data_IF_076986042566
#
_entry.id   IF_076986042566
#
_cell.length_a   1.000
_cell.length_b   1.000
_cell.length_c   1.000
_cell.angle_alpha   90.00
_cell.angle_beta   90.00
_cell.angle_gamma   90.00
#
_symmetry.space_group_name_H-M   'P 1'
#
loop_
_entity.id
_entity.type
_entity.pdbx_description
1 polymer ?
#
# COMPACT_ATOMS: atom_id res chain seq x y z
N UNK A 1 -5.73 -7.66 43.04
CA UNK A 1 -4.96 -7.03 42.26
C UNK A 1 -5.88 -5.77 40.99
N UNK A 2 -5.51 -4.66 40.83
CA UNK A 2 -6.10 -3.41 40.44
C UNK A 2 -6.70 -4.46 38.90
N UNK A 3 -7.72 -4.14 38.16
CA UNK A 3 -8.32 -4.29 36.96
C UNK A 3 -6.79 -3.47 36.12
N UNK A 4 -6.49 -4.52 35.15
CA UNK A 4 -5.35 -3.96 33.83
C UNK A 4 -6.30 -2.42 33.36
N UNK A 5 -5.39 -1.40 33.05
CA UNK A 5 -5.48 -0.12 32.62
C UNK A 5 -6.06 -0.39 31.33
N UNK A 6 -7.79 -0.23 31.23
CA UNK A 6 -8.17 0.22 29.92
C UNK A 6 -7.28 1.03 28.96
N UNK A 7 -6.82 0.59 27.89
CA UNK A 7 -6.13 1.00 26.64
C UNK A 7 -7.08 2.33 26.23
N UNK A 8 -7.00 3.46 26.54
CA UNK A 8 -7.58 4.73 25.85
C UNK A 8 -6.69 5.00 24.82
N UNK A 9 -7.68 4.45 23.22
CA UNK A 9 -6.54 5.61 22.40
C UNK A 9 -6.87 7.05 22.09
N UNK A 10 -6.38 7.32 22.46
CA UNK A 10 -5.51 9.23 22.31
C UNK A 10 -5.53 9.92 21.41
N UNK A 11 -6.09 10.23 20.13
CA UNK A 11 -5.45 11.29 19.03
C UNK A 11 -4.47 12.22 20.26
N UNK A 12 -3.37 11.91 19.54
CA UNK A 12 -2.55 13.20 20.34
C UNK A 12 -2.77 14.69 19.74
N UNK A 13 -2.92 15.83 20.61
CA UNK A 13 -3.25 16.93 20.15
C UNK A 13 -2.04 17.96 19.67
N UNK A 14 -1.24 16.71 19.79
CA UNK A 14 0.17 18.06 19.98
C UNK A 14 1.15 17.41 18.66
N UNK A 15 0.75 16.59 17.58
CA UNK A 15 1.39 16.35 16.49
C UNK A 15 1.31 17.12 15.17
N UNK A 16 2.65 17.25 15.13
CA UNK A 16 2.89 18.46 13.95
C UNK A 16 1.77 18.30 12.21
N UNK A 17 1.48 19.00 11.78
CA UNK A 17 0.77 18.94 10.59
C UNK A 17 1.61 18.63 9.28
N UNK A 18 1.17 18.07 8.70
CA UNK A 18 1.61 17.18 7.52
C UNK A 18 0.56 17.76 6.31
N UNK A 19 1.25 18.00 5.31
CA UNK A 19 0.23 18.35 3.95
C UNK A 19 -1.11 19.40 4.38
N UNK A 20 -0.98 20.19 5.45
CA UNK A 20 -1.18 20.97 6.10
C UNK A 20 -2.68 20.58 6.46
N UNK A 21 -2.33 19.74 7.54
CA UNK A 21 -3.64 19.06 8.76
C UNK A 21 -2.57 18.25 9.53
N UNK A 22 -3.21 18.77 10.68
CA UNK A 22 -2.84 17.78 12.19
C UNK A 22 -2.42 16.09 11.32
N UNK A 23 -1.32 15.45 12.03
CA UNK A 23 -1.09 13.69 12.29
C UNK A 23 -2.37 13.25 13.30
N UNK A 24 -2.85 12.49 13.02
CA UNK A 24 -3.70 11.47 14.03
C UNK A 24 -2.74 10.17 14.65
N UNK A 25 -3.08 10.20 15.73
CA UNK A 25 -2.29 9.01 16.16
C UNK A 25 -3.14 8.27 16.85
N UNK A 26 -3.78 6.88 16.34
CA UNK A 26 -4.18 5.39 17.42
C UNK A 26 -3.20 4.86 17.75
N UNK A 27 -3.22 4.73 19.23
CA UNK A 27 -2.75 3.76 20.37
C UNK A 27 -3.41 3.05 21.47
N UNK A 28 -2.74 2.31 21.94
CA UNK A 28 -2.92 1.21 22.98
C UNK A 28 -1.36 1.14 23.66
N UNK A 29 -2.35 0.71 25.10
CA UNK A 29 -0.96 -0.16 26.02
C UNK A 29 -1.13 -1.35 25.86
N UNK A 30 0.77 -1.40 26.17
CA UNK A 30 0.89 -3.04 25.61
C UNK A 30 -0.09 -3.56 26.59
N UNK A 31 -0.41 -4.85 26.67
CA UNK A 31 -1.28 -6.03 27.18
C UNK A 31 -0.63 -6.74 28.20
N UNK A 32 0.50 -6.51 28.66
CA UNK A 32 1.33 -6.96 29.58
C UNK A 32 1.92 -8.31 29.27
N UNK A 33 1.44 -9.40 28.67
CA UNK A 33 1.62 -10.73 28.05
C UNK A 33 2.91 -10.32 26.94
N UNK A 34 4.22 -10.60 27.78
CA UNK A 34 5.47 -10.21 26.95
C UNK A 34 5.49 -11.72 26.34
N UNK A 35 4.86 -12.51 25.24
CA UNK A 35 5.52 -13.31 24.99
C UNK A 35 4.82 -13.42 23.51
N UNK A 36 3.64 -12.55 23.23
CA UNK A 36 3.48 -12.51 22.05
C UNK A 36 3.64 -11.40 20.92
N UNK A 37 3.55 -11.00 20.20
CA UNK A 37 3.65 -9.75 19.17
C UNK A 37 2.30 -9.24 19.60
N UNK A 38 2.36 -7.53 19.55
CA UNK A 38 1.52 -6.70 19.95
C UNK A 38 1.33 -5.77 19.10
N UNK A 39 0.10 -5.17 18.37
CA UNK A 39 0.19 -3.64 17.60
C UNK A 39 -0.02 -2.63 18.70
N UNK A 40 0.70 -1.53 18.51
CA UNK A 40 0.57 -0.53 19.59
C UNK A 40 0.37 1.01 19.32
N UNK A 41 1.00 1.31 17.69
CA UNK A 41 0.15 2.64 17.51
C UNK A 41 0.17 2.89 16.01
N UNK A 42 -0.71 3.52 15.94
CA UNK A 42 -0.60 3.71 13.84
C UNK A 42 -0.41 4.98 14.61
N UNK A 43 0.01 5.93 13.29
CA UNK A 43 -0.01 7.09 12.75
C UNK A 43 -0.49 7.48 11.17
N UNK A 44 -1.39 8.04 11.25
CA UNK A 44 -1.74 8.74 9.85
C UNK A 44 -1.97 10.08 9.70
N UNK A 45 -1.87 10.61 8.42
CA UNK A 45 -1.23 11.77 7.72
C UNK A 45 -2.88 12.17 6.91
N UNK A 46 -3.99 12.87 7.91
CA UNK A 46 -5.44 13.34 7.01
C UNK A 46 -4.99 14.08 5.70
N UNK A 47 -4.03 15.21 5.80
CA UNK A 47 -3.10 15.95 4.74
C UNK A 47 -2.72 15.55 3.78
N UNK A 48 -2.68 14.34 3.50
CA UNK A 48 -2.08 13.42 2.86
C UNK A 48 -2.81 11.90 2.16
N UNK A 49 -3.53 11.87 1.98
CA UNK A 49 -5.03 11.04 1.73
C UNK A 49 -5.08 9.71 3.18
N UNK A 50 -4.38 10.30 3.91
CA UNK A 50 -4.40 9.26 5.10
C UNK A 50 -3.43 8.03 4.95
N UNK A 51 -2.40 8.51 4.03
CA UNK A 51 -0.99 7.87 4.70
C UNK A 51 -1.01 7.11 5.97
N UNK A 52 -0.71 5.73 5.91
CA UNK A 52 -0.55 4.82 7.01
C UNK A 52 0.88 5.15 7.38
N UNK A 53 1.42 6.06 7.79
CA UNK A 53 2.93 6.45 8.35
C UNK A 53 4.14 6.27 9.02
N UNK A 54 3.32 5.63 10.09
CA UNK A 54 3.82 4.54 11.12
C UNK A 54 3.12 3.68 11.40
N UNK A 55 3.37 2.48 11.97
CA UNK A 55 2.95 1.17 12.68
C UNK A 55 3.86 0.95 13.54
N UNK A 56 3.82 1.08 14.94
CA UNK A 56 4.43 0.47 16.52
C UNK A 56 4.03 -0.36 16.64
N UNK A 57 4.80 -1.48 17.22
CA UNK A 57 4.31 -2.92 17.56
C UNK A 57 5.43 -3.16 18.98
N UNK A 58 4.97 -4.11 19.90
CA UNK A 58 5.88 -5.17 20.72
C UNK A 58 6.07 -6.02 19.94
N UNK A 59 7.60 -6.39 19.58
CA UNK A 59 8.51 -7.49 19.76
C UNK A 59 8.68 -8.17 20.79
N UNK A 60 8.52 -9.76 21.14
CA UNK A 60 9.36 -10.21 22.00
C UNK A 60 10.59 -10.56 21.36
N UNK A 61 11.37 -9.91 23.01
CA UNK A 61 13.12 -9.78 23.40
C UNK A 61 13.50 -8.62 22.38
N UNK A 62 12.41 -7.64 21.79
CA UNK A 62 12.86 -6.83 21.20
C UNK A 62 12.78 -5.25 21.93
N UNK A 63 11.15 -5.51 22.33
CA UNK A 63 10.70 -3.84 23.04
C UNK A 63 9.40 -3.67 21.73
N UNK A 64 9.28 -2.17 21.92
CA UNK A 64 8.99 -1.85 20.72
C UNK A 64 9.80 -0.97 19.66
N UNK A 65 9.14 -1.29 18.56
CA UNK A 65 9.75 -1.46 16.81
C UNK A 65 8.93 -0.69 16.02
N UNK A 66 9.38 0.22 15.33
CA UNK A 66 8.74 0.75 14.25
C UNK A 66 8.63 -0.55 12.88
N UNK A 67 7.36 -0.46 12.18
CA UNK A 67 7.19 -1.57 11.50
C UNK A 67 6.98 -0.77 9.97
N UNK A 68 7.10 0.16 9.26
CA UNK A 68 7.01 0.85 8.12
C UNK A 68 8.15 1.66 8.05
N UNK A 69 9.26 2.05 7.04
CA UNK A 69 10.02 3.03 6.96
C UNK A 69 9.67 4.50 6.45
N UNK A 70 9.48 5.39 7.45
CA UNK A 70 9.42 6.80 7.13
C UNK A 70 10.55 7.52 8.08
N UNK A 71 10.15 8.77 7.93
CA UNK A 71 10.91 9.58 8.48
C UNK A 71 10.66 10.32 9.83
N UNK A 72 10.98 11.34 10.76
CA UNK A 72 10.19 12.10 11.59
C UNK A 72 9.34 12.69 11.32
N UNK A 73 7.64 13.15 11.62
CA UNK A 73 6.86 13.83 11.25
C UNK A 73 7.14 15.48 11.13
N UNK A 74 7.92 16.04 11.53
CA UNK A 74 9.00 17.00 11.19
C UNK A 74 9.50 17.45 9.50
N UNK A 75 10.04 16.03 9.72
CA UNK A 75 10.97 16.00 8.14
C UNK A 75 9.71 15.62 7.45
N UNK A 76 9.10 14.86 7.09
CA UNK A 76 7.42 14.81 6.50
C UNK A 76 6.90 15.88 6.20
N UNK A 77 6.93 16.88 7.09
CA UNK A 77 5.96 18.21 6.78
C UNK A 77 6.85 18.86 5.85
N UNK A 78 8.30 18.80 6.40
CA UNK A 78 9.37 19.54 5.29
C UNK A 78 8.84 18.95 4.31
N UNK A 79 8.87 17.98 3.40
CA UNK A 79 9.31 16.79 2.35
C UNK A 79 7.80 17.47 1.72
N UNK A 80 6.92 16.87 2.47
CA UNK A 80 5.61 16.43 2.21
C UNK A 80 4.90 17.88 2.16
N UNK A 81 5.03 18.89 0.90
CA UNK A 81 4.92 20.70 1.23
C UNK A 81 4.25 20.94 -0.19
N UNK A 82 4.14 20.13 -0.85
CA UNK A 82 3.06 20.60 -2.31
C UNK A 82 4.68 21.71 -3.15
N UNK A 83 5.75 21.16 -2.75
CA UNK A 83 6.65 22.31 -3.43
C UNK A 83 7.01 21.41 -4.74
N UNK A 84 7.97 22.13 -5.54
CA UNK A 84 9.14 21.04 -6.65
C UNK A 84 8.93 19.76 -6.67
N UNK A 85 9.50 19.21 -5.19
CA UNK A 85 10.43 17.97 -4.96
C UNK A 85 8.71 17.39 -4.51
N UNK A 86 8.14 17.60 -4.71
CA UNK A 86 6.31 17.12 -3.73
C UNK A 86 5.69 17.29 -4.76
N UNK A 87 5.83 16.99 -6.08
CA UNK A 87 5.05 17.08 -7.41
C UNK A 87 3.48 16.06 -7.31
N UNK A 88 2.37 16.61 -7.23
CA UNK A 88 1.43 16.56 -7.00
C UNK A 88 1.11 15.20 -5.89
N UNK A 89 2.26 15.45 -5.36
CA UNK A 89 2.31 14.51 -3.61
C UNK A 89 2.81 13.58 -3.82
N UNK A 90 3.90 13.41 -4.78
CA UNK A 90 4.28 12.14 -4.98
C UNK A 90 5.72 12.27 -3.64
N UNK A 91 6.16 13.10 -3.09
CA UNK A 91 6.60 12.38 -1.81
C UNK A 91 5.85 11.54 -1.08
N UNK A 92 4.11 11.44 -0.60
CA UNK A 92 3.67 10.69 0.04
C UNK A 92 3.92 8.87 0.16
N UNK A 93 4.42 8.79 -1.20
CA UNK A 93 4.61 7.43 -1.29
C UNK A 93 6.30 7.03 -1.98
N UNK A 94 6.81 7.78 -1.57
CA UNK A 94 8.66 7.80 -0.72
C UNK A 94 8.15 7.10 0.78
N UNK A 95 7.87 6.85 1.58
CA UNK A 95 8.03 6.72 2.89
C UNK A 95 6.33 6.33 3.70
N UNK A 96 6.43 5.36 4.74
CA UNK A 96 4.94 4.74 4.97
C UNK A 96 4.61 3.90 4.43
N UNK A 97 3.15 4.60 4.63
CA UNK A 97 2.45 3.33 3.59
C UNK A 97 1.13 4.69 3.06
N UNK A 98 1.54 5.10 1.66
CA UNK A 98 0.56 5.96 0.85
C UNK A 98 -0.64 4.56 0.56
N UNK A 99 -1.88 5.73 0.78
CA UNK A 99 -3.07 4.86 0.02
C UNK A 99 -3.29 5.28 -1.68
N UNK A 100 -4.06 4.77 -2.78
CA UNK A 100 -3.33 5.26 -3.77
C UNK A 100 -4.82 5.20 -4.11
N UNK A 101 -5.40 6.45 -5.11
CA UNK A 101 -6.50 6.09 -5.42
C UNK A 101 -6.31 7.56 -6.96
N UNK A 102 -6.97 7.04 -7.87
CA UNK A 102 -7.76 6.55 -8.43
C UNK A 102 -7.49 5.35 -9.24
N UNK A 103 -6.02 5.35 -9.16
CA UNK A 103 -5.07 4.17 -9.73
C UNK A 103 -3.99 3.85 -9.07
N UNK A 104 -3.38 2.27 -8.98
CA UNK A 104 -2.46 2.07 -8.53
C UNK A 104 -1.14 2.11 -9.73
N UNK A 105 -0.18 1.99 -8.88
CA UNK A 105 1.06 1.92 -9.94
C UNK A 105 1.18 3.08 -11.20
N UNK A 106 1.45 2.98 -12.50
CA UNK A 106 2.10 3.93 -13.42
C UNK A 106 0.74 3.77 -14.26
N UNK A 107 0.51 4.99 -14.99
CA UNK A 107 -0.33 5.18 -16.03
C UNK A 107 1.00 5.92 -17.19
N UNK A 108 0.42 4.99 -18.57
CA UNK A 108 1.83 5.71 -19.51
C UNK A 108 1.02 6.31 -20.94
N UNK A 109 1.12 6.97 -21.48
CA UNK A 109 0.64 7.82 -22.63
C UNK A 109 1.53 8.67 -23.26
N UNK A 110 0.81 9.42 -24.03
CA UNK A 110 1.24 10.31 -24.99
C UNK A 110 1.48 11.71 -23.85
N UNK A 111 2.42 12.32 -23.67
CA UNK A 111 3.08 13.86 -22.81
C UNK A 111 2.94 14.96 -23.48
N UNK A 112 2.07 15.73 -22.80
CA UNK A 112 2.39 17.54 -23.43
C UNK A 112 3.21 18.16 -21.85
N UNK A 113 3.58 19.31 -22.33
CA UNK A 113 4.19 19.66 -21.41
C UNK A 113 3.61 21.31 -21.37
N UNK A 114 2.94 21.39 -20.24
CA UNK A 114 1.84 22.85 -19.70
C UNK A 114 2.78 24.00 -19.65
N UNK A 115 2.84 25.04 -20.88
CA UNK A 115 3.39 26.08 -20.93
C UNK A 115 3.44 27.12 -19.43
N UNK A 116 2.51 27.13 -18.97
CA UNK A 116 2.25 28.20 -18.09
C UNK A 116 2.98 27.86 -16.36
N UNK A 117 2.75 26.07 -16.53
CA UNK A 117 3.31 25.76 -15.21
C UNK A 117 4.58 25.00 -15.72
N UNK A 118 4.84 24.43 -16.64
CA UNK A 118 5.79 23.42 -16.94
C UNK A 118 5.35 22.11 -16.63
N UNK A 119 4.68 21.83 -16.02
CA UNK A 119 4.17 20.55 -15.79
C UNK A 119 3.97 19.54 -16.94
N UNK A 120 4.21 18.22 -16.56
CA UNK A 120 4.27 16.87 -17.71
C UNK A 120 2.69 16.77 -17.53
N UNK A 121 2.22 16.24 -18.81
CA UNK A 121 0.82 16.20 -18.75
C UNK A 121 0.76 15.07 -19.75
N UNK A 122 0.48 13.80 -18.87
CA UNK A 122 0.16 12.14 -19.75
C UNK A 122 -1.45 12.61 -20.33
N UNK A 123 -1.81 12.20 -21.27
CA UNK A 123 -3.25 11.95 -21.56
C UNK A 123 -3.41 10.30 -21.64
N UNK A 124 -4.53 9.96 -20.41
CA UNK A 124 -5.18 9.19 -20.27
C UNK A 124 -6.41 8.59 -21.35
N UNK A 125 -6.59 7.50 -21.46
CA UNK A 125 -7.28 7.11 -22.50
C UNK A 125 -8.09 5.75 -22.22
N UNK A 126 -9.89 5.87 -21.98
CA UNK A 126 -10.91 4.88 -21.39
C UNK A 126 -11.60 4.82 -22.03
N UNK A 127 -11.92 3.46 -22.78
CA UNK A 127 -13.06 3.69 -23.94
C UNK A 127 -13.95 4.90 -24.61
N UNK A 128 -12.51 5.45 -24.82
CA UNK A 128 -12.58 6.34 -26.42
C UNK A 128 -12.80 7.59 -25.41
N UNK A 129 -12.45 7.68 -24.49
CA UNK A 129 -13.21 9.23 -23.23
C UNK A 129 -11.43 9.12 -22.75
N UNK A 130 -10.87 10.46 -22.85
CA UNK A 130 -9.47 11.05 -23.07
C UNK A 130 -9.21 12.33 -21.66
N UNK A 131 -8.90 12.00 -20.65
CA UNK A 131 -8.22 13.13 -19.64
C UNK A 131 -7.00 13.35 -19.54
N UNK A 132 -6.79 14.27 -19.36
CA UNK A 132 -4.95 15.10 -19.11
C UNK A 132 -5.01 14.48 -17.48
N UNK A 133 -3.98 13.82 -17.06
CA UNK A 133 -3.01 13.44 -16.03
C UNK A 133 -1.96 14.40 -15.59
N UNK A 134 -1.79 14.33 -14.47
CA UNK A 134 -0.42 15.08 -13.75
C UNK A 134 0.66 13.76 -13.84
N UNK A 135 1.53 14.36 -14.53
CA UNK A 135 2.32 12.79 -14.73
C UNK A 135 3.54 13.38 -13.90
N UNK A 136 3.71 12.99 -12.71
CA UNK A 136 4.44 13.35 -11.60
C UNK A 136 5.62 12.58 -11.39
N UNK A 137 6.23 12.09 -11.86
CA UNK A 137 7.21 10.50 -11.69
C UNK A 137 8.05 10.38 -12.91
N UNK A 138 9.36 10.02 -13.17
CA UNK A 138 9.64 9.36 -13.97
C UNK A 138 11.37 8.75 -13.66
N UNK A 139 11.63 7.83 -14.31
CA UNK A 139 13.03 6.93 -13.99
C UNK A 139 13.79 7.81 -14.03
N UNK A 140 15.34 7.42 -12.88
CA UNK A 140 16.28 7.82 -12.94
C UNK A 140 17.21 7.89 -14.11
N UNK A 141 16.96 7.55 -15.29
CA UNK A 141 18.16 7.61 -15.78
C UNK A 141 17.97 9.02 -17.47
N UNK A 142 18.90 9.05 -17.63
CA UNK A 142 18.62 11.17 -18.16
C UNK A 142 17.98 10.45 -19.30
N UNK A 143 16.48 11.19 -19.63
CA UNK A 143 15.45 11.04 -20.63
C UNK A 143 14.73 10.05 -20.69
N UNK A 144 14.47 9.42 -19.34
CA UNK A 144 13.34 8.74 -19.20
C UNK A 144 11.98 9.33 -19.16
N UNK A 145 10.99 8.26 -19.38
CA UNK A 145 9.90 9.19 -19.87
C UNK A 145 9.00 9.57 -18.33
N UNK A 146 8.38 10.30 -18.81
CA UNK A 146 6.84 10.52 -17.30
C UNK A 146 6.27 9.68 -17.55
N UNK A 147 5.76 9.75 -16.53
CA UNK A 147 4.23 8.63 -16.19
C UNK A 147 3.27 9.36 -15.12
N UNK A 148 2.28 8.81 -15.08
CA UNK A 148 1.47 9.26 -13.95
C UNK A 148 1.54 8.43 -12.78
N UNK A 149 1.60 8.73 -11.35
CA UNK A 149 2.09 7.45 -10.40
C UNK A 149 1.07 7.99 -9.50
N UNK A 150 0.48 6.77 -9.01
CA UNK A 150 -0.77 6.27 -7.82
C UNK A 150 -1.72 7.25 -7.67
N UNK A 151 -1.95 8.10 -8.44
CA UNK A 151 -3.16 8.81 -8.32
C UNK A 151 -3.21 9.96 -7.46
N UNK A 152 -4.28 10.72 -7.77
CA UNK A 152 -4.55 11.90 -6.66
C UNK A 152 -4.78 11.56 -5.23
N UNK A 153 -4.75 10.86 -4.85
CA UNK A 153 -4.88 10.76 -3.40
C UNK A 153 -3.74 11.00 -2.50
N UNK A 154 -2.62 11.09 -2.96
CA UNK A 154 -1.42 11.15 -2.68
C UNK A 154 -0.96 12.19 -2.06
N UNK A 155 -2.48 13.84 -2.27
CA UNK A 155 -2.09 15.10 -2.14
C UNK A 155 -3.06 15.46 -1.08
N UNK A 156 -4.33 14.31 -0.93
CA UNK A 156 -5.44 14.84 -1.03
C UNK A 156 -5.30 15.39 0.24
N UNK A 157 -6.23 15.86 0.75
CA UNK A 157 -7.22 16.63 2.37
C UNK A 157 -8.28 16.41 2.42
N UNK A 158 -8.44 15.83 3.77
CA UNK A 158 -9.66 15.40 4.60
C UNK A 158 -10.67 16.39 4.45
N UNK A 159 -11.94 16.47 4.13
CA UNK A 159 -12.96 17.44 4.86
C UNK A 159 -13.60 17.15 5.94
N UNK A 160 -13.19 15.72 6.39
CA UNK A 160 -13.48 16.02 7.58
C UNK A 160 -12.92 14.20 8.13
N UNK A 161 -12.49 14.21 9.80
CA UNK A 161 -11.26 13.59 10.03
C UNK A 161 -11.92 13.15 11.56
N UNK A 162 -12.71 12.27 11.87
CA UNK A 162 -13.14 11.40 13.33
C UNK A 162 -12.40 10.31 13.76
N UNK A 163 -11.76 10.33 14.77
CA UNK A 163 -11.55 9.19 15.96
C UNK A 163 -12.71 8.75 16.73
N UNK A 164 -12.76 7.30 17.19
CA UNK A 164 -13.81 6.49 17.57
C UNK A 164 -12.55 5.48 18.49
N UNK A 165 -12.83 5.38 19.84
CA UNK A 165 -12.00 4.17 20.91
C UNK A 165 -13.13 3.86 21.41
N UNK A 166 -12.76 2.45 22.20
CA UNK A 166 -13.63 1.61 22.60
C UNK A 166 -12.37 0.92 23.63
N UNK A 167 -12.26 0.05 25.04
CA UNK A 167 -11.46 -0.17 25.60
C UNK A 167 -10.52 -0.89 25.12
N UNK A 168 -10.63 -1.84 23.99
CA UNK A 168 -9.61 -2.77 22.92
C UNK A 168 -9.52 -2.27 21.18
N UNK A 169 -10.41 -1.46 20.89
CA UNK A 169 -9.95 -0.89 19.24
C UNK A 169 -9.84 0.39 19.20
N UNK A 170 -9.20 0.94 18.19
CA UNK A 170 -9.09 2.44 18.25
C UNK A 170 -9.40 2.60 16.66
N UNK A 171 -10.07 3.50 15.73
CA UNK A 171 -10.38 3.99 14.47
C UNK A 171 -10.46 5.24 13.98
N UNK A 172 -9.56 5.50 13.33
CA UNK A 172 -9.87 6.83 12.59
C UNK A 172 -10.47 6.33 11.22
N UNK A 173 -11.11 7.63 10.86
CA UNK A 173 -12.22 7.94 9.93
C UNK A 173 -11.83 9.06 9.17
N UNK A 174 -11.96 9.08 7.96
CA UNK A 174 -11.59 10.56 6.92
C UNK A 174 -12.30 10.02 5.81
N UNK A 175 -13.27 11.45 5.07
CA UNK A 175 -13.69 11.45 4.27
C UNK A 175 -12.91 13.14 3.34
N UNK A 176 -13.18 12.29 2.07
CA UNK A 176 -12.06 13.20 0.92
C UNK A 176 -13.31 13.34 -0.10
N UNK A 177 -13.62 14.46 -0.68
CA UNK A 177 -14.56 14.92 -1.99
C UNK A 177 -12.94 14.83 -2.54
N UNK A 178 -12.91 14.21 -3.42
CA UNK A 178 -11.68 14.36 -4.80
C UNK A 178 -12.93 14.61 -6.51
N UNK A 179 -12.59 15.76 -6.83
CA UNK A 179 -13.36 16.38 -7.68
C UNK A 179 -12.15 15.95 -8.68
N UNK A 180 -12.98 15.41 -10.06
CA UNK A 180 -12.01 15.02 -10.97
C UNK A 180 -11.29 16.45 -11.44
N UNK A 181 -11.46 17.65 -11.57
CA UNK A 181 -11.34 18.85 -12.11
C UNK A 181 -10.84 18.71 -13.42
N UNK A 182 -11.13 17.72 -14.25
CA UNK A 182 -10.78 17.35 -15.77
C UNK A 182 -9.23 16.53 -16.05
N UNK A 183 -9.11 16.33 -14.32
CA UNK A 183 -8.12 15.33 -14.54
C UNK A 183 -8.41 13.57 -14.46
N UNK A 184 -9.29 12.97 -13.92
CA UNK A 184 -10.11 12.24 -14.10
C UNK A 184 -11.29 12.04 -14.88
N UNK A 185 -12.12 11.15 -14.90
CA UNK A 185 -13.33 10.70 -15.82
C UNK A 185 -14.59 10.99 -14.89
N UNK A 186 -13.92 11.52 -13.34
CA UNK A 186 -15.65 11.12 -12.44
C UNK A 186 -14.69 12.05 -11.20
N UNK A 187 -15.83 13.00 -10.37
CA UNK A 187 -15.95 13.11 -9.09
C UNK A 187 -16.07 11.76 -8.58
N UNK A 188 -15.39 12.07 -6.89
CA UNK A 188 -15.28 10.97 -6.08
C UNK A 188 -15.13 11.17 -4.97
N UNK A 189 -16.46 11.07 -4.26
CA UNK A 189 -16.47 10.43 -2.31
C UNK A 189 -15.63 9.31 -2.00
N UNK A 190 -14.76 9.47 -1.27
CA UNK A 190 -13.43 8.43 -1.15
C UNK A 190 -13.63 8.26 0.80
N UNK A 191 -13.91 6.95 1.14
CA UNK A 191 -14.14 7.24 2.59
C UNK A 191 -12.64 5.81 3.38
N UNK A 192 -11.99 6.70 3.91
CA UNK A 192 -11.22 6.08 4.55
C UNK A 192 -11.06 5.74 6.13
N UNK A 193 -10.70 3.98 6.51
CA UNK A 193 -11.10 3.86 7.76
C UNK A 193 -10.16 2.94 7.89
N UNK A 194 -8.93 3.38 8.93
CA UNK A 194 -7.96 2.73 9.46
C UNK A 194 -8.07 1.90 11.32
N UNK A 195 -8.22 0.97 11.65
CA UNK A 195 -8.44 0.65 13.21
C UNK A 195 -7.26 -0.42 13.43
N UNK A 196 -6.80 -0.27 14.81
CA UNK A 196 -6.00 -0.39 15.51
C UNK A 196 -6.56 -1.62 16.92
N UNK A 197 -6.46 -2.63 16.61
CA UNK A 197 -6.87 -3.44 17.59
C UNK A 197 -4.96 -4.30 17.95
N UNK A 198 -5.16 -5.16 19.67
CA UNK A 198 -3.98 -5.73 19.17
C UNK A 198 -3.14 -7.08 18.96
N UNK A 199 -4.24 -7.50 17.67
CA UNK A 199 -3.55 -8.42 16.95
C UNK A 199 -3.83 -7.90 15.36
N UNK A 200 -4.58 -6.87 15.22
CA UNK A 200 -4.71 -6.56 13.93
C UNK A 200 -4.81 -4.67 13.58
N UNK A 201 -3.97 -5.02 12.51
CA UNK A 201 -4.28 -3.51 11.86
C UNK A 201 -5.09 -3.63 10.28
N UNK A 202 -6.25 -2.87 10.56
CA UNK A 202 -7.06 -2.99 9.04
C UNK A 202 -7.46 -1.36 8.97
N UNK A 203 -6.79 -1.22 7.08
CA UNK A 203 -7.37 -0.61 6.19
C UNK A 203 -8.71 -0.89 5.54
N UNK A 204 -9.55 0.61 5.10
CA UNK A 204 -10.50 -0.14 4.30
C UNK A 204 -10.50 1.55 3.53
N UNK A 205 -10.34 1.31 2.45
CA UNK A 205 -11.15 2.46 1.44
C UNK A 205 -11.82 2.16 0.56
N UNK A 206 -13.66 3.00 0.90
CA UNK A 206 -14.48 3.08 0.10
C UNK A 206 -14.34 4.28 -0.86
N UNK A 207 -14.19 3.98 -2.48
CA UNK A 207 -14.75 4.84 -3.80
C UNK A 207 -15.84 5.13 -4.11
N UNK A 208 -17.03 6.25 -4.26
CA UNK A 208 -17.97 6.29 -4.55
C UNK A 208 -18.19 7.55 -5.78
N UNK A 209 -18.15 6.55 -6.98
CA UNK A 209 -18.66 7.51 -7.93
C UNK A 209 -19.73 8.86 -8.04
N UNK A 210 -19.25 10.26 -8.16
CA UNK A 210 -20.37 11.34 -7.70
C UNK A 210 -20.82 11.83 -9.53
N UNK A 211 -20.05 11.66 -9.73
CA UNK A 211 -20.45 12.20 -11.35
C UNK A 211 -21.52 11.53 -12.02
N UNK A 212 -22.21 12.08 -13.55
CA UNK A 212 -22.43 11.38 -14.44
C UNK A 212 -22.73 10.54 -15.33
N UNK A 213 -21.44 9.77 -15.20
CA UNK A 213 -20.71 9.32 -16.22
C UNK A 213 -19.95 8.03 -15.25
N UNK A 214 -19.92 7.02 -15.81
CA UNK A 214 -19.23 5.49 -15.49
C UNK A 214 -18.14 5.81 -15.67
N UNK A 215 -16.88 5.28 -14.53
CA UNK A 215 -15.44 5.71 -14.63
C UNK A 215 -14.90 4.28 -14.33
N UNK A 216 -13.08 4.33 -14.46
CA UNK A 216 -12.33 3.04 -14.09
C UNK A 216 -12.09 3.46 -12.99
N UNK A 217 -12.28 2.70 -11.72
CA UNK A 217 -11.25 2.67 -9.92
C UNK A 217 -10.39 2.07 -9.86
N UNK A 218 -9.09 2.28 -9.86
CA UNK A 218 -8.13 1.27 -9.25
C UNK A 218 -7.51 2.25 -7.72
N UNK A 219 -7.65 0.96 -6.70
CA UNK A 219 -7.17 0.98 -5.18
C UNK A 219 -6.06 0.39 -5.03
N UNK A 220 -4.70 1.11 -3.87
CA UNK A 220 -3.79 0.54 -3.70
C UNK A 220 -3.62 0.84 -2.61
N UNK A 221 -2.32 0.21 -1.88
CA UNK A 221 -1.36 0.10 -0.69
C UNK A 221 -0.27 0.43 -1.09
N UNK A 222 0.75 1.65 -0.85
CA UNK A 222 1.99 1.00 -0.73
C UNK A 222 3.11 1.08 0.71
N UNK A 223 2.80 -0.03 1.35
CA UNK A 223 3.77 0.46 2.64
C UNK A 223 4.96 -0.40 2.57
N UNK A 224 6.18 0.34 3.01
CA UNK A 224 6.97 -0.05 3.37
C UNK A 224 7.40 -0.61 4.47
N UNK A 225 7.58 -1.81 4.56
CA UNK A 225 7.65 -2.75 6.03
C UNK A 225 8.85 -3.02 5.68
N UNK A 226 9.82 -2.10 7.54
CA UNK A 226 11.01 -2.24 7.74
C UNK A 226 10.92 -3.56 8.02
N UNK A 227 12.30 -4.43 7.64
CA UNK A 227 12.51 -5.79 8.38
C UNK A 227 13.28 -5.64 9.82
N UNK A 228 12.85 -5.78 11.05
CA UNK A 228 13.57 -5.57 11.89
C UNK A 228 14.93 -5.90 12.39
N UNK A 229 15.28 -6.74 11.67
CA UNK A 229 16.89 -7.29 11.94
C UNK A 229 17.88 -6.58 11.25
N UNK A 230 17.09 -5.45 10.37
CA UNK A 230 18.05 -4.46 9.53
C UNK A 230 18.82 -5.11 8.79
N UNK A 231 18.33 -6.11 8.29
CA UNK A 231 19.13 -7.28 7.20
C UNK A 231 17.87 -7.47 5.98
N UNK A 232 18.05 -7.23 4.50
CA UNK A 232 17.44 -8.12 3.74
C UNK A 232 17.79 -9.43 3.59
N UNK A 233 18.79 -10.35 4.06
CA UNK A 233 19.19 -11.62 3.51
C UNK A 233 18.19 -12.29 4.89
N UNK A 234 17.68 -11.38 5.40
CA UNK A 234 16.89 -12.61 6.80
C UNK A 234 15.61 -12.31 6.00
N UNK A 235 15.05 -11.49 5.02
CA UNK A 235 13.64 -11.90 4.44
C UNK A 235 13.32 -12.85 3.84
N UNK A 236 11.97 -13.41 4.30
CA UNK A 236 11.45 -14.48 3.56
C UNK A 236 10.19 -14.23 2.78
N UNK A 237 10.05 -14.23 1.99
CA UNK A 237 8.45 -13.63 1.02
C UNK A 237 7.73 -14.72 0.87
N UNK A 238 6.33 -14.81 0.95
CA UNK A 238 5.60 -15.41 0.69
C UNK A 238 4.17 -14.47 -0.09
N UNK A 239 4.03 -14.84 -1.64
CA UNK A 239 3.43 -14.44 -2.41
C UNK A 239 2.76 -15.29 -2.61
N UNK A 240 0.97 -15.73 -2.46
CA UNK A 240 0.54 -17.09 -3.49
C UNK A 240 0.55 -16.79 -4.96
N UNK A 241 0.78 -16.30 -5.67
CA UNK A 241 0.84 -15.64 -7.14
C UNK A 241 1.28 -16.96 -8.47
N UNK A 242 0.59 -17.27 -9.21
CA UNK A 242 1.51 -17.72 -10.31
C UNK A 242 2.46 -17.06 -11.23
N UNK A 243 1.71 -16.04 -11.75
CA UNK A 243 2.56 -15.02 -12.56
C UNK A 243 3.33 -13.87 -12.16
N UNK A 244 4.54 -13.27 -12.73
CA UNK A 244 4.53 -11.88 -12.67
C UNK A 244 4.13 -10.89 -14.00
N UNK A 245 4.11 -9.98 -14.04
CA UNK A 245 4.29 -8.89 -14.67
C UNK A 245 5.61 -8.75 -15.63
N UNK A 246 6.01 -8.74 -16.53
CA UNK A 246 7.24 -8.40 -17.57
C UNK A 246 7.35 -6.84 -17.56
N UNK A 247 8.38 -6.20 -17.38
CA UNK A 247 8.57 -5.07 -17.05
C UNK A 247 9.45 -4.64 -18.38
N UNK A 248 9.99 -3.45 -19.03
CA UNK A 248 10.37 -2.96 -19.92
C UNK A 248 12.11 -3.16 -19.05
N UNK A 249 12.76 -2.18 -18.27
CA UNK A 249 13.24 -2.44 -17.80
C UNK A 249 12.88 -1.62 -15.85
N UNK A 250 14.01 -1.92 -14.90
CA UNK A 250 13.70 -1.54 -13.52
C UNK A 250 14.50 -0.06 -13.14
N UNK A 251 14.18 0.91 -14.25
CA UNK A 251 14.63 1.91 -14.33
C UNK A 251 12.53 3.28 -14.18
N UNK A 252 12.11 2.57 -15.36
CA UNK A 252 10.62 3.14 -16.27
C UNK A 252 9.85 2.04 -15.32
N UNK A 253 9.93 1.12 -15.41
CA UNK A 253 8.91 -0.11 -14.89
C UNK A 253 7.58 -0.43 -15.21
N UNK A 254 7.92 0.08 -16.74
CA UNK A 254 6.84 0.00 -17.88
C UNK A 254 6.28 -1.82 -18.06
N UNK A 255 5.43 -2.06 -17.96
CA UNK A 255 4.85 -3.41 -18.38
C UNK A 255 5.25 -3.93 -19.92
N UNK A 256 5.53 -4.93 -20.61
CA UNK A 256 4.99 -5.07 -21.87
C UNK A 256 4.35 -5.89 -21.91
N UNK A 257 2.85 -6.29 -21.49
CA UNK A 257 1.82 -6.90 -21.78
C UNK A 257 1.93 -8.36 -21.53
N UNK A 258 3.19 -9.02 -21.40
CA UNK A 258 3.66 -9.94 -21.45
C UNK A 258 3.66 -10.70 -19.47
N UNK A 259 2.84 -11.52 -19.37
CA UNK A 259 2.91 -12.34 -17.92
C UNK A 259 4.54 -13.38 -18.27
N UNK A 260 4.78 -13.64 -16.89
CA UNK A 260 6.11 -14.89 -17.02
C UNK A 260 5.54 -15.64 -15.27
N UNK A 261 5.81 -16.50 -15.67
CA UNK A 261 5.35 -17.69 -14.60
C UNK A 261 6.53 -17.33 -13.50
N UNK A 262 6.01 -17.75 -12.62
CA UNK A 262 6.93 -17.57 -11.28
C UNK A 262 7.87 -19.09 -10.85
N UNK A 263 7.03 -20.22 -11.08
CA UNK A 263 7.56 -21.42 -10.63
C UNK A 263 9.19 -21.77 -11.30
N UNK A 264 9.87 -22.10 -10.25
CA UNK A 264 11.08 -22.46 -10.50
C UNK A 264 11.84 -21.10 -10.92
N UNK A 265 11.84 -19.99 -11.01
CA UNK A 265 12.04 -18.77 -11.02
C UNK A 265 12.85 -18.36 -9.54
N UNK A 266 13.71 -17.05 -10.08
CA UNK A 266 14.36 -16.86 -8.19
C UNK A 266 13.15 -15.45 -7.43
N UNK A 267 12.04 -15.78 -8.40
CA UNK A 267 10.78 -15.06 -8.15
C UNK A 267 9.58 -15.84 -7.24
N UNK A 268 10.10 -17.22 -7.32
CA UNK A 268 9.10 -18.11 -7.07
C UNK A 268 8.51 -17.99 -5.19
N UNK A 269 7.47 -16.78 -4.91
CA UNK A 269 7.43 -16.65 -3.55
C UNK A 269 6.01 -17.43 -3.24
N UNK A 270 5.84 -18.17 -4.26
CA UNK A 270 4.53 -19.36 -3.74
C UNK A 270 4.91 -20.26 -2.92
N UNK A 271 5.58 -20.40 -2.03
CA UNK A 271 6.06 -21.59 -1.07
C UNK A 271 5.68 -21.28 0.41
N UNK A 272 5.75 -22.09 0.77
CA UNK A 272 4.66 -22.40 2.51
C UNK A 272 5.22 -21.31 3.18
N UNK A 273 6.93 -21.96 3.57
CA UNK A 273 7.88 -21.22 3.91
C UNK A 273 8.35 -19.92 3.61
N UNK A 274 8.12 -19.19 2.77
CA UNK A 274 8.60 -18.52 1.63
C UNK A 274 9.86 -18.54 1.18
N UNK A 275 9.86 -17.61 0.04
CA UNK A 275 10.67 -17.68 -0.95
C UNK A 275 12.23 -16.45 -0.32
N UNK A 276 13.08 -16.62 -0.46
CA UNK A 276 14.16 -15.78 -0.30
C UNK A 276 14.15 -14.12 -1.54
N UNK A 277 14.23 -13.20 -0.88
CA UNK A 277 14.66 -12.08 -1.79
C UNK A 277 15.85 -12.32 -2.60
N UNK A 278 15.73 -12.16 -3.79
CA UNK A 278 17.10 -12.19 -4.83
C UNK A 278 17.78 -11.48 -4.34
N UNK A 279 19.44 -11.58 -4.67
CA UNK A 279 20.36 -10.37 -5.00
C UNK A 279 20.23 -9.11 -5.59
N UNK A 280 19.36 -9.11 -6.30
CA UNK A 280 18.93 -8.09 -7.43
C UNK A 280 17.89 -6.75 -6.92
N UNK A 281 17.78 -6.19 -7.31
CA UNK A 281 16.45 -5.17 -7.34
C UNK A 281 15.20 -5.68 -7.47
N UNK A 282 14.44 -5.71 -7.30
CA UNK A 282 12.81 -6.10 -7.19
C UNK A 282 12.19 -4.78 -7.00
N UNK A 283 11.47 -4.90 -8.56
CA UNK A 283 10.36 -4.21 -8.26
C UNK A 283 9.24 -4.89 -9.96
N UNK A 284 8.21 -5.67 -9.00
CA UNK A 284 7.55 -6.42 -10.02
C UNK A 284 6.39 -6.73 -9.48
N UNK A 285 5.11 -6.84 -10.21
CA UNK A 285 3.83 -6.55 -9.78
C UNK A 285 3.41 -8.74 -10.35
N UNK A 286 3.27 -8.87 -9.02
CA UNK A 286 2.86 -10.03 -9.05
C UNK A 286 1.23 -10.37 -9.19
N UNK A 287 0.69 -11.37 -10.26
CA UNK A 287 -0.30 -11.47 -10.62
C UNK A 287 -1.32 -12.75 -10.64
N UNK A 288 -2.26 -13.25 -11.20
CA UNK A 288 -2.87 -14.53 -11.12
C UNK A 288 -2.76 -15.22 -9.49
N UNK A 289 -3.38 -14.36 -8.70
CA UNK A 289 -3.28 -14.60 -7.21
C UNK A 289 -4.37 -15.60 -6.45
N UNK A 290 -3.94 -16.73 -5.83
CA UNK A 290 -4.82 -18.03 -5.25
C UNK A 290 -4.95 -17.63 -4.18
N UNK A 291 -6.80 -16.99 -3.68
CA UNK A 291 -6.91 -16.42 -2.56
C UNK A 291 -7.53 -18.34 -2.17
N UNK A 292 -7.19 -17.99 -0.72
CA UNK A 292 -7.76 -19.16 0.56
C UNK A 292 -8.83 -19.19 0.73
N UNK A 293 -9.55 -20.81 1.39
CA UNK A 293 -10.86 -20.26 1.30
C UNK A 293 -11.74 -19.75 2.19
N UNK A 294 -11.61 -18.58 2.25
CA UNK A 294 -12.50 -17.42 2.47
C UNK A 294 -12.57 -16.18 1.36
N UNK A 295 -11.82 -16.59 0.03
CA UNK A 295 -11.65 -15.76 -0.73
C UNK A 295 -10.42 -14.69 -0.26
N UNK A 296 -9.81 -14.66 0.52
CA UNK A 296 -8.73 -13.69 0.63
C UNK A 296 -7.51 -14.09 0.53
N UNK A 297 -6.47 -13.50 -0.24
CA UNK A 297 -5.26 -13.62 -0.83
C UNK A 297 -4.54 -12.98 0.58
N UNK A 298 -3.65 -13.98 0.83
CA UNK A 298 -2.34 -13.49 2.16
C UNK A 298 -1.55 -13.88 1.56
N UNK A 299 -0.69 -12.79 1.85
CA UNK A 299 0.71 -12.43 1.36
C UNK A 299 1.50 -12.65 3.11
N UNK A 300 3.08 -13.12 2.99
CA UNK A 300 3.58 -12.55 4.39
C UNK A 300 5.25 -12.58 3.95
N UNK A 301 5.56 -11.28 4.82
CA UNK A 301 6.58 -10.67 5.01
C UNK A 301 7.38 -11.41 5.98
N UNK A 302 8.42 -12.38 6.24
CA UNK A 302 9.42 -12.89 7.56
C UNK A 302 10.33 -12.60 7.66
N UNK A 303 10.83 -12.21 8.71
CA UNK A 303 12.46 -11.29 9.09
C UNK A 303 12.78 -12.68 10.44
N UNK A 304 13.61 -13.73 9.24
CA UNK A 304 14.01 -14.38 10.50
C UNK A 304 15.45 -14.29 11.19
N UNK A 305 15.91 -13.17 11.43
CA UNK A 305 16.60 -12.72 12.21
C UNK A 305 16.34 -11.84 13.38
N UNK A 306 14.74 -11.73 13.36
CA UNK A 306 14.12 -11.11 14.35
C UNK A 306 12.89 -11.62 15.14
N UNK A 307 12.89 -13.24 14.51
CA UNK A 307 11.96 -13.63 14.63
C UNK A 307 10.48 -12.72 14.55
N UNK A 308 10.38 -12.19 13.51
CA UNK A 308 9.37 -11.25 13.27
C UNK A 308 8.58 -12.11 11.77
N UNK A 309 7.32 -11.77 11.91
CA UNK A 309 6.08 -11.66 10.34
C UNK A 309 5.27 -11.31 10.53
N UNK A 310 4.78 -10.87 9.59
CA UNK A 310 4.01 -10.18 8.80
C UNK A 310 2.91 -10.64 7.97
N UNK A 311 1.76 -11.14 8.08
CA UNK A 311 0.71 -11.43 7.47
C UNK A 311 -0.46 -9.92 6.68
N UNK A 312 0.04 -10.09 5.53
CA UNK A 312 -0.53 -9.09 4.31
C UNK A 312 -2.06 -9.11 3.73
N UNK A 313 -3.56 -9.66 4.84
CA UNK A 313 -4.56 -10.13 4.11
C UNK A 313 -5.38 -9.25 2.92
N UNK A 314 -5.00 -9.63 1.75
CA UNK A 314 -6.43 -8.61 1.07
C UNK A 314 -7.53 -9.69 0.58
N UNK A 315 -8.78 -8.40 1.59
CA UNK A 315 -9.84 -9.13 1.34
C UNK A 315 -10.80 -8.61 0.63
N UNK A 316 -10.94 -7.66 -0.27
CA UNK A 316 -10.94 -7.28 -1.31
C UNK A 316 -11.24 -8.27 -2.98
N UNK A 317 -12.22 -8.70 -3.24
CA UNK A 317 -12.06 -9.68 -4.60
C UNK A 317 -11.30 -8.83 -5.77
N UNK A 318 -11.53 -7.62 -5.81
CA UNK A 318 -11.10 -7.04 -6.91
C UNK A 318 -9.44 -6.20 -6.84
N UNK A 319 -8.79 -6.81 -5.54
CA UNK A 319 -7.28 -7.12 -5.55
C UNK A 319 -6.88 -8.07 -6.44
N UNK A 320 -6.41 -8.34 -7.37
CA UNK A 320 -5.47 -8.57 -8.84
C UNK A 320 -4.49 -8.49 -8.73
N UNK A 321 -3.35 -7.68 -7.53
CA UNK A 321 -1.95 -7.33 -7.99
C UNK A 321 -1.01 -7.26 -6.94
N UNK A 322 0.28 -7.87 -6.27
CA UNK A 322 0.39 -7.08 -4.86
C UNK A 322 1.82 -6.99 -5.85
N UNK A 323 1.94 -6.07 -5.61
CA UNK A 323 3.41 -5.23 -6.69
C UNK A 323 4.38 -5.10 -5.10
N UNK A 324 5.62 -5.84 -5.35
CA UNK A 324 7.06 -5.78 -4.98
C UNK A 324 8.07 -5.00 -4.88
N UNK A 325 8.39 -4.11 -4.08
CA UNK A 325 9.82 -3.22 -4.67
C UNK A 325 10.74 -3.39 -3.05
N UNK A 326 11.42 -4.17 -3.25
CA UNK A 326 12.59 -4.20 -2.27
C UNK A 326 13.98 -3.87 -3.09
N UNK A 327 14.55 -2.81 -3.25
CA UNK A 327 16.21 -2.47 -3.37
C UNK A 327 16.93 -3.46 -2.61
N UNK A 328 18.10 -3.36 -3.09
CA UNK A 328 19.20 -4.46 -2.81
C UNK A 328 19.63 -3.35 -1.49
N UNK A 329 20.20 -1.84 -1.22
CA UNK A 329 20.48 -1.04 -0.31
C UNK A 329 19.94 -1.19 0.87
N UNK A 330 18.48 -1.44 1.25
CA UNK A 330 17.67 -1.05 1.89
C UNK A 330 17.37 -2.05 2.62
N UNK A 331 17.11 -2.03 4.03
CA UNK A 331 16.19 -2.72 4.82
C UNK A 331 14.46 -2.91 4.79
N UNK A 332 13.88 -2.95 4.02
CA UNK A 332 12.08 -2.57 3.81
C UNK A 332 11.69 -3.22 2.33
N UNK A 333 11.05 -4.04 2.48
CA UNK A 333 9.93 -4.71 1.59
C UNK A 333 8.57 -3.79 1.32
N UNK A 334 8.78 -2.89 0.15
CA UNK A 334 7.25 -2.67 -0.03
C UNK A 334 6.53 -3.56 -0.51
N UNK A 335 5.21 -3.70 0.01
CA UNK A 335 4.30 -4.89 -0.66
C UNK A 335 2.86 -4.79 -0.22
N UNK A 336 2.24 -4.53 -1.59
CA UNK A 336 1.36 -3.63 -2.32
C UNK A 336 -0.12 -4.63 -2.93
N UNK A 337 -0.76 -4.75 -1.96
CA UNK A 337 -1.87 -4.91 -2.75
C UNK A 337 -2.83 -4.13 -3.33
N UNK A 338 -3.28 -3.90 -4.37
CA UNK A 338 -3.70 -3.01 -5.69
C UNK A 338 -4.66 -4.03 -6.05
N UNK A 339 -5.70 -3.19 -6.62
CA UNK A 339 -6.76 -3.59 -7.98
C UNK A 339 -5.81 -3.73 -9.22
N UNK A 340 -5.42 -2.77 -9.64
CA UNK A 340 -5.09 -2.89 -11.07
C UNK A 340 -3.68 -2.81 -11.11
N UNK A 341 -2.96 -3.82 -12.13
CA UNK A 341 -1.89 -3.64 -12.92
C UNK A 341 -0.96 -2.72 -13.41
N UNK A 342 -0.06 -2.15 -13.61
CA UNK A 342 0.86 -1.36 -13.94
C UNK A 342 0.22 -0.93 -15.56
N UNK A 343 -0.23 0.27 -15.50
CA UNK A 343 -0.47 0.83 -16.99
C UNK A 343 -1.64 0.16 -17.20
N UNK A 344 -2.99 0.32 -16.87
CA UNK A 344 -3.97 -0.26 -16.42
C UNK A 344 -4.61 -0.13 -18.11
N UNK A 345 -4.59 1.41 -18.92
CA UNK A 345 -5.11 1.28 -20.08
C UNK A 345 -3.60 0.94 -21.52
N UNK A 346 -3.14 0.55 -21.15
CA UNK A 346 -2.12 0.43 -21.79
C UNK A 346 -2.20 -0.45 -23.14
N UNK A 347 -2.22 -0.27 -24.25
CA UNK A 347 -2.12 -0.99 -25.85
C UNK A 347 -1.39 -2.35 -25.46
N UNK A 348 -0.64 -2.60 -24.76
CA UNK A 348 0.22 -4.01 -24.50
C UNK A 348 -0.42 -5.14 -23.91
N UNK A 349 -1.81 -4.74 -22.69
CA UNK A 349 -2.71 -5.06 -22.60
C UNK A 349 -3.68 -5.84 -23.02
N UNK A 350 -4.12 -5.63 -24.38
CA UNK A 350 -4.89 -5.86 -25.57
C UNK A 350 -6.14 -6.21 -25.25
N UNK A 351 -6.85 -7.58 -24.74
CA UNK A 351 -8.09 -7.01 -24.16
C UNK A 351 -8.13 -7.90 -22.78
N UNK A 352 -6.91 -7.82 -22.32
CA UNK A 352 -6.52 -8.51 -20.97
C UNK A 352 -7.51 -7.51 -19.89
N UNK A 353 -8.12 -8.18 -18.65
CA UNK A 353 -8.78 -7.57 -17.76
C UNK A 353 -7.25 -7.53 -16.47
N UNK A 354 -7.24 -5.82 -16.50
CA UNK A 354 -6.00 -5.20 -15.63
C UNK A 354 -6.27 -5.07 -14.57
N UNK A 355 -7.36 -5.38 -14.14
CA UNK A 355 -7.70 -5.01 -12.76
C UNK A 355 -8.53 -3.61 -12.12
N UNK A 356 -9.07 -3.05 -13.36
CA UNK A 356 -9.84 -1.42 -12.81
C UNK A 356 -11.06 -2.07 -12.92
N UNK A 357 -11.89 -1.07 -11.90
CA UNK A 357 -13.27 -1.48 -11.40
C UNK A 357 -13.95 -0.76 -11.80
N UNK A 358 -15.11 -1.13 -12.62
CA UNK A 358 -16.28 0.53 -13.50
C UNK A 358 -17.17 0.35 -12.30
N UNK A 359 -17.22 2.09 -12.01
CA UNK A 359 -18.21 2.44 -11.35
C UNK A 359 -19.36 3.20 -12.05
N UNK A 360 -20.48 2.59 -12.48
CA UNK A 360 -21.51 3.59 -12.80
C UNK A 360 -21.76 4.87 -11.54
N UNK A 361 -22.50 5.86 -12.35
CA UNK A 361 -22.97 6.85 -11.02
C UNK A 361 -23.79 6.43 -9.87
N UNK A 362 -23.42 6.75 -8.78
CA UNK A 362 -23.17 6.31 -7.36
C UNK A 362 -22.97 4.93 -7.08
N UNK A 363 -22.52 4.48 -7.88
CA UNK A 363 -21.85 3.01 -7.72
C UNK A 363 -20.67 3.30 -6.36
N UNK A 364 -20.30 2.79 -5.64
CA UNK A 364 -19.24 2.04 -4.82
C UNK A 364 -18.68 0.92 -4.79
N UNK A 365 -17.22 0.85 -4.58
CA UNK A 365 -16.46 0.23 -4.10
C UNK A 365 -15.23 0.12 -3.08
N UNK A 366 -15.43 -0.96 -2.48
CA UNK A 366 -14.23 -1.00 -0.88
C UNK A 366 -13.08 -2.37 -1.54
N UNK A 367 -11.72 -1.45 -1.12
CA UNK A 367 -11.02 -1.85 -0.78
C UNK A 367 -10.08 -2.24 0.45
N UNK A 368 -9.93 -3.36 0.88
CA UNK A 368 -9.93 -3.88 2.81
C UNK A 368 -8.57 -4.48 2.56
N UNK A 369 -7.57 -4.24 3.65
CA UNK A 369 -6.43 -4.86 4.30
C UNK A 369 -6.30 -4.99 5.42
N UNK A 370 -5.89 -6.45 5.67
CA UNK A 370 -5.94 -6.49 7.35
C UNK A 370 -3.97 -7.04 7.78
N UNK A 371 -3.38 -6.40 8.87
CA UNK A 371 -2.66 -7.05 8.90
C UNK A 371 -1.95 -7.89 10.26
N UNK A 372 -1.48 -8.90 10.30
CA UNK A 372 -1.19 -10.05 11.64
C UNK A 372 0.53 -9.53 11.54
N UNK A 373 0.73 -9.83 12.90
CA UNK A 373 1.84 -10.42 13.69
C UNK A 373 1.90 -11.50 13.85
N UNK A 374 3.16 -12.34 13.56
CA UNK A 374 3.08 -13.90 14.25
C UNK A 374 4.71 -14.03 14.40
N UNK A 375 5.02 -14.48 14.48
CA UNK A 375 7.01 -15.11 15.39
C UNK A 375 6.85 -16.34 14.25
N UNK A 376 7.73 -16.53 13.24
CA UNK A 376 8.17 -17.59 12.27
C UNK A 376 8.46 -18.80 13.17
N UNK A 377 9.52 -18.66 14.17
CA UNK A 377 9.85 -20.06 14.98
C UNK A 377 8.58 -20.88 15.42
N UNK A 378 7.41 -19.95 16.23
CA UNK A 378 6.46 -20.81 16.40
C UNK A 378 5.40 -20.97 15.45
N UNK A 379 5.25 -20.65 14.41
CA UNK A 379 4.68 -20.96 13.23
C UNK A 379 5.06 -22.73 12.41
N UNK A 380 6.27 -22.78 12.81
CA UNK A 380 6.56 -24.06 12.15
C UNK A 380 6.73 -24.99 13.27
N UNK A 381 6.47 -24.92 14.83
CA UNK A 381 6.14 -26.16 15.59
C UNK A 381 4.50 -26.42 15.21
N UNK A 382 4.09 -25.89 14.77
CA UNK A 382 2.17 -26.11 14.24
C UNK A 382 2.06 -26.79 13.20
N UNK A 383 3.28 -27.24 12.33
CA UNK A 383 2.98 -28.06 11.18
C UNK A 383 3.90 -28.75 11.46
N UNK A 384 3.27 -30.38 12.22
CA UNK A 384 3.58 -31.26 12.61
C UNK A 384 3.53 -32.45 10.85
N UNK A 385 4.95 -32.70 10.96
CA UNK A 385 4.53 -33.28 8.96
C UNK A 385 3.23 -34.09 8.82
N UNK A 386 2.33 -34.08 7.85
CA UNK A 386 1.24 -34.90 7.75
C UNK A 386 2.19 -36.25 7.24
N UNK A 387 2.01 -37.50 8.12
CA UNK A 387 2.23 -38.90 7.85
C UNK A 387 2.00 -39.06 6.52
N UNK A 388 3.41 -39.39 5.75
CA UNK A 388 3.16 -39.83 4.28
C UNK A 388 2.54 -41.14 4.20
N UNK A 389 0.57 -41.07 3.85
CA UNK A 389 0.19 -42.28 3.08
C UNK A 389 1.30 -42.66 1.96
N UNK A 390 2.12 -44.00 2.34
CA UNK A 390 2.30 -45.05 1.55
C UNK A 390 1.51 -45.30 0.56
#
# INVERSE_FOLDING_TARGET
APPPPTPTATASANLPDVGGQKAVQLRRLQSGVGATPEFLSVTLLPGRGMNVFQITAYLPGRGEVSLLASKSLDTAAKIMNGGPDDLDGNASFSMGGALLFPFANRLVGPITVDKNTGDHILTATWHGRSVPVIANWHGKQPGAPWCGMHGQMLAAKADNVSVKADSDTAAAIADYRLPANGHWFSDNDVKVTVALDRDTVTAIMTATNRGDKSEPVGIGWHPYFQLPSGSRANARLRIPAAMRVEVNNFDDVFPTGKLLPVSGSQYDFNVLEGGPLPDTLVDDSFVDLTPNAKGDVVSEIRDLGANYGMRVTAMSPHIRAIQLYSPIDKSFVALEPQFNYGDPFGKEWSSADTGMVTLAPGESVTWKVQLRLFQPANDMVGQAPHPNFQ
#
